data_IF_822202476151
#
_entry.id   IF_822202476151
#
_cell.length_a   1.000
_cell.length_b   1.000
_cell.length_c   1.000
_cell.angle_alpha   90.00
_cell.angle_beta   90.00
_cell.angle_gamma   90.00
#
_symmetry.space_group_name_H-M   'P 1'
#
loop_
_entity.id
_entity.type
_entity.pdbx_description
1 polymer ?
#
# COMPACT_ATOMS: atom_id res chain seq x y z
N UNK A 1 -1.83 15.41 4.49
CA UNK A 1 -1.84 15.59 3.39
C UNK A 1 -1.42 14.23 2.52
N UNK A 2 -2.38 14.28 1.84
CA UNK A 2 -1.96 12.73 0.95
C UNK A 2 -1.26 12.79 -0.15
N UNK A 3 -0.37 11.93 -0.31
CA UNK A 3 0.64 12.27 -1.72
C UNK A 3 0.23 11.83 -2.89
N UNK A 4 -0.67 10.74 -2.89
CA UNK A 4 -1.48 10.00 -4.31
C UNK A 4 -2.93 9.80 -3.72
N UNK A 5 -3.46 9.57 -4.61
CA UNK A 5 -4.57 9.30 -4.60
C UNK A 5 -4.72 7.44 -4.86
N UNK A 6 -5.06 6.56 -3.67
CA UNK A 6 -4.86 5.38 -4.06
C UNK A 6 -6.00 4.49 -4.66
N UNK A 7 -5.78 3.73 -6.26
CA UNK A 7 -6.39 3.64 -7.18
C UNK A 7 -6.80 4.42 -8.08
N UNK A 8 -6.10 5.58 -7.93
CA UNK A 8 -6.69 6.95 -8.28
C UNK A 8 -6.09 6.94 -10.05
N UNK A 9 -5.11 6.13 -10.15
CA UNK A 9 -3.66 6.12 -11.55
C UNK A 9 -2.82 4.97 -11.59
N UNK A 10 -2.83 4.38 -12.34
CA UNK A 10 -2.53 3.53 -12.45
C UNK A 10 -0.59 3.49 -12.82
N UNK A 11 -0.14 4.72 -13.07
CA UNK A 11 1.24 4.86 -13.34
C UNK A 11 2.14 5.79 -11.95
N UNK A 12 1.42 5.96 -10.76
CA UNK A 12 2.14 7.13 -10.01
C UNK A 12 2.56 5.88 -8.82
N UNK A 13 4.19 6.86 -8.42
CA UNK A 13 4.94 6.44 -7.24
C UNK A 13 5.47 7.24 -6.46
N UNK A 14 5.43 7.02 -5.59
CA UNK A 14 6.10 7.94 -4.42
C UNK A 14 7.41 7.00 -3.70
N UNK A 15 8.02 7.92 -2.76
CA UNK A 15 8.74 7.77 -1.82
C UNK A 15 8.06 8.06 -0.51
N UNK A 16 8.32 6.88 0.25
CA UNK A 16 8.07 7.31 1.77
C UNK A 16 9.34 6.74 2.41
N UNK A 17 10.45 7.50 2.92
CA UNK A 17 11.24 7.10 3.49
C UNK A 17 12.24 6.45 2.54
N UNK A 18 12.10 4.92 3.15
CA UNK A 18 12.94 4.00 2.01
C UNK A 18 11.87 2.88 1.47
N UNK A 19 10.85 3.24 1.71
CA UNK A 19 9.49 2.60 0.70
C UNK A 19 9.47 3.34 -0.55
N UNK A 20 9.13 2.57 -1.11
CA UNK A 20 8.24 2.87 -2.57
C UNK A 20 7.14 2.30 -2.73
N UNK A 21 6.25 3.38 -2.67
CA UNK A 21 4.48 2.82 -2.87
C UNK A 21 3.92 3.43 -4.46
N UNK A 22 4.02 1.98 -5.19
CA UNK A 22 3.36 2.16 -6.78
C UNK A 22 1.83 1.83 -6.67
N UNK A 23 1.25 3.05 -7.76
CA UNK A 23 -0.39 3.27 -7.23
C UNK A 23 -0.57 2.78 -8.38
N UNK A 24 -2.03 1.36 -8.62
CA UNK A 24 -2.79 1.09 -9.75
C UNK A 24 -3.55 1.15 -9.46
N UNK A 25 -4.52 1.21 -10.65
CA UNK A 25 -6.11 1.35 -10.51
C UNK A 25 -6.42 0.12 -9.31
N UNK A 26 -5.97 -1.39 -9.64
CA UNK A 26 -6.97 -2.26 -8.73
C UNK A 26 -6.09 -2.44 -7.74
N UNK A 27 -4.95 -2.07 -7.11
CA UNK A 27 -3.67 -2.34 -6.19
C UNK A 27 -2.75 -1.27 -5.59
N UNK A 28 -2.72 -1.29 -4.37
CA UNK A 28 -1.32 -0.62 -4.30
C UNK A 28 -0.31 -1.12 -4.18
N UNK A 29 1.18 -1.16 -4.02
CA UNK A 29 2.14 -1.93 -3.78
C UNK A 29 3.15 -1.17 -3.12
N UNK A 30 3.52 -1.82 -2.32
CA UNK A 30 4.36 -0.78 -1.03
C UNK A 30 5.31 -2.14 -1.13
N UNK A 31 6.79 -1.31 -1.08
CA UNK A 31 8.43 -2.50 -1.25
C UNK A 31 9.24 -1.30 -0.84
N UNK A 32 10.18 -2.43 -0.34
CA UNK A 32 11.32 -1.74 0.21
C UNK A 32 11.16 -1.64 1.98
N UNK A 33 12.01 -0.53 2.06
CA UNK A 33 12.18 -0.61 3.64
C UNK A 33 11.87 0.80 4.16
N UNK A 34 11.31 0.86 5.54
CA UNK A 34 11.18 2.38 6.54
C UNK A 34 10.95 1.63 7.64
N UNK A 35 12.12 3.06 8.41
CA UNK A 35 12.43 2.75 9.75
C UNK A 35 11.75 4.02 10.10
N UNK A 36 10.86 3.93 11.25
CA UNK A 36 9.92 4.48 11.90
C UNK A 36 10.70 4.69 13.25
N UNK A 37 11.61 5.97 13.64
CA UNK A 37 12.35 5.99 14.26
C UNK A 37 11.65 7.05 16.01
N UNK A 38 11.96 6.73 17.07
CA UNK A 38 11.44 7.26 18.34
C UNK A 38 12.17 8.85 17.94
N UNK A 39 11.08 9.81 17.23
CA UNK A 39 11.77 11.01 17.10
C UNK A 39 10.68 11.54 16.29
N UNK A 40 10.69 13.24 16.25
CA UNK A 40 10.10 13.82 15.23
C UNK A 40 9.82 13.54 13.89
N UNK A 41 11.28 13.04 13.06
CA UNK A 41 11.42 12.30 11.99
C UNK A 41 10.74 11.49 11.73
N UNK A 42 10.30 10.33 12.68
CA UNK A 42 9.65 9.11 12.82
C UNK A 42 8.34 9.54 13.17
N UNK A 43 7.81 10.36 13.81
CA UNK A 43 6.36 10.64 13.68
C UNK A 43 6.38 11.36 12.28
N UNK A 44 6.91 11.63 11.69
CA UNK A 44 7.24 12.69 10.34
C UNK A 44 6.03 11.52 8.89
N UNK A 45 7.35 10.96 9.32
CA UNK A 45 7.10 9.51 7.99
C UNK A 45 5.85 8.27 8.66
N UNK A 46 5.61 8.43 9.57
CA UNK A 46 4.27 7.65 10.34
C UNK A 46 3.19 8.02 10.10
N UNK A 47 2.74 9.83 10.21
CA UNK A 47 1.98 10.45 9.86
C UNK A 47 1.51 10.58 8.40
N UNK A 48 3.05 10.50 7.50
CA UNK A 48 2.66 9.96 6.23
C UNK A 48 2.18 8.66 5.36
N UNK A 49 2.76 7.74 6.26
CA UNK A 49 2.16 6.63 6.07
C UNK A 49 0.96 6.51 6.41
N UNK A 50 0.35 7.23 7.65
CA UNK A 50 -1.36 6.94 8.31
C UNK A 50 -1.91 7.72 7.00
N UNK A 51 -1.45 8.46 6.39
CA UNK A 51 -2.34 9.59 5.41
C UNK A 51 -2.64 8.59 4.68
N UNK A 52 -1.71 8.04 3.71
CA UNK A 52 -1.62 7.16 2.66
C UNK A 52 -2.46 5.87 3.23
N UNK A 53 -2.49 4.98 3.76
CA UNK A 53 -3.44 3.92 4.49
C UNK A 53 -4.67 4.40 4.06
N UNK A 54 -5.10 5.48 5.14
CA UNK A 54 -6.28 6.00 5.20
C UNK A 54 -7.04 6.37 4.79
N UNK A 55 -6.22 7.03 3.69
CA UNK A 55 -6.75 7.40 1.96
C UNK A 55 -6.96 5.85 1.72
N UNK A 56 -6.66 4.95 1.67
CA UNK A 56 -6.92 3.45 0.83
C UNK A 56 -8.23 3.12 1.24
N UNK A 57 -8.47 2.79 2.69
CA UNK A 57 -8.94 2.11 3.65
C UNK A 57 -10.68 3.71 2.83
N UNK A 58 -10.33 4.42 2.58
CA UNK A 58 -11.33 5.65 2.70
C UNK A 58 -11.64 5.09 1.14
N UNK A 59 -11.10 4.92 -0.03
CA UNK A 59 -11.56 4.58 -1.48
C UNK A 59 -12.71 3.36 -1.32
N UNK A 60 -11.83 1.99 -0.49
CA UNK A 60 -12.37 1.07 -0.59
C UNK A 60 -13.31 0.73 0.31
N UNK A 61 -13.49 1.35 1.53
CA UNK A 61 -14.70 1.26 1.90
C UNK A 61 -16.10 1.93 1.53
N UNK A 62 -15.70 3.20 0.38
CA UNK A 62 -16.41 3.70 -0.29
C UNK A 62 -16.76 3.01 -1.31
N UNK A 63 -16.73 1.65 -1.93
CA UNK A 63 -16.82 0.93 -3.49
C UNK A 63 -17.68 0.17 -3.26
N UNK A 64 -18.69 0.62 -3.70
CA UNK A 64 -20.13 -0.12 -3.66
C UNK A 64 -19.82 -2.06 -4.48
N UNK A 65 -18.95 -1.82 -4.97
CA UNK A 65 -18.44 -2.97 -5.61
C UNK A 65 -17.71 -3.82 -5.27
N UNK A 66 -17.00 -3.22 -4.44
CA UNK A 66 -16.26 -4.16 -3.57
C UNK A 66 -15.65 -5.73 -4.25
N UNK A 67 -14.94 -6.38 -5.15
CA UNK A 67 -15.17 -7.76 -5.22
C UNK A 67 -14.22 -8.23 -3.57
N UNK A 68 -14.32 -9.71 -3.64
CA UNK A 68 -13.58 -10.38 -2.68
C UNK A 68 -12.38 -10.42 -2.62
N UNK A 69 -11.73 -10.45 -3.98
CA UNK A 69 -10.22 -10.63 -4.66
C UNK A 69 -10.30 -10.13 -5.77
N UNK A 70 -8.94 -9.32 -6.09
CA UNK A 70 -8.99 -9.04 -7.30
C UNK A 70 -8.68 -10.44 -8.10
N UNK A 71 -8.66 -10.44 -9.56
CA UNK A 71 -8.35 -11.23 -10.27
C UNK A 71 -6.90 -11.55 -10.91
N UNK A 72 -6.20 -12.12 -10.23
CA UNK A 72 -4.65 -12.28 -9.62
C UNK A 72 -4.30 -12.45 -11.03
N UNK A 73 -3.12 -11.82 -10.86
CA UNK A 73 -2.05 -11.66 -12.28
C UNK A 73 -1.16 -12.78 -11.47
N UNK A 74 -1.21 -13.65 -12.71
CA UNK A 74 -0.16 -14.78 -12.84
C UNK A 74 1.03 -14.71 -11.64
N UNK A 75 1.28 -13.69 -11.26
CA UNK A 75 2.38 -14.09 -10.51
C UNK A 75 2.05 -13.61 -9.30
N UNK A 76 2.10 -13.53 -9.44
CA UNK A 76 2.10 -13.42 -8.58
C UNK A 76 1.68 -13.73 -7.60
N UNK A 77 1.87 -13.57 -7.93
CA UNK A 77 1.92 -13.88 -7.05
C UNK A 77 2.04 -14.14 -6.12
N UNK A 78 2.39 -14.84 -6.69
CA UNK A 78 2.29 -14.79 -5.75
C UNK A 78 2.91 -15.35 -4.66
N UNK A 79 2.83 -15.85 -5.04
CA UNK A 79 2.76 -15.44 -4.60
C UNK A 79 3.61 -15.47 -4.24
N UNK A 80 3.62 -15.76 -4.13
CA UNK A 80 4.29 -15.98 -3.65
C UNK A 80 4.53 -16.17 -2.78
N UNK A 81 4.32 -16.30 -2.30
CA UNK A 81 4.22 -16.05 -1.80
C UNK A 81 4.39 -16.35 -0.88
N UNK A 82 4.80 -16.97 -0.47
CA UNK A 82 5.01 -17.08 0.08
C UNK A 82 5.03 -17.49 1.13
N UNK A 83 5.00 -17.84 1.03
CA UNK A 83 4.60 -18.76 1.27
C UNK A 83 5.45 -19.37 2.74
N UNK A 84 6.18 -18.92 3.07
CA UNK A 84 6.11 -18.87 4.84
C UNK A 84 5.77 -17.68 5.52
N UNK A 85 5.29 -17.61 4.88
CA UNK A 85 4.44 -16.42 5.55
C UNK A 85 3.16 -16.50 6.12
N UNK A 86 3.06 -17.19 5.67
CA UNK A 86 2.13 -17.55 6.75
C UNK A 86 1.29 -17.15 6.83
N UNK A 87 1.21 -17.50 7.25
CA UNK A 87 0.75 -17.85 7.99
C UNK A 87 0.08 -17.51 8.30
N UNK A 88 0.12 -17.76 8.07
CA UNK A 88 -0.73 -17.55 8.75
C UNK A 88 -0.95 -17.26 8.89
N UNK A 89 -1.21 -17.52 8.67
CA UNK A 89 -1.75 -17.37 8.85
C UNK A 89 -1.58 -17.14 8.82
#
# INVERSE_FOLDING_TARGET
MAIIKPFGDDSGSVGIGGLTIENGLDRVVLYGGLEITRDRAGLGLARELAELLNAAVAVLSADPSLPDHVAAEAANSALVRNPFIRPAS
#
